data_IF_785088781911
#
_entry.id   IF_785088781911
#
_cell.length_a   1.000
_cell.length_b   1.000
_cell.length_c   1.000
_cell.angle_alpha   90.00
_cell.angle_beta   90.00
_cell.angle_gamma   90.00
#
_symmetry.space_group_name_H-M   'P 1'
#
loop_
_entity.id
_entity.type
_entity.pdbx_description
1 polymer ?
#
# COMPACT_ATOMS: atom_id res chain seq x y z
N UNK A 1 0.61 31.41 16.38
CA UNK A 1 0.77 32.41 14.98
C UNK A 1 2.15 32.23 14.28
N UNK A 2 1.39 32.40 13.00
CA UNK A 2 2.26 32.00 11.91
C UNK A 2 3.64 33.22 11.63
N UNK A 3 4.38 32.97 12.53
CA UNK A 3 5.66 34.16 11.84
C UNK A 3 6.86 33.63 11.44
N UNK A 4 7.02 34.22 10.24
CA UNK A 4 8.09 32.98 9.64
C UNK A 4 9.76 32.90 10.61
N UNK A 5 10.26 33.90 11.46
CA UNK A 5 11.31 33.82 12.47
C UNK A 5 11.28 32.58 13.58
N UNK A 6 9.70 32.47 13.54
CA UNK A 6 9.20 31.11 14.90
C UNK A 6 9.56 29.76 14.05
N UNK A 7 9.49 29.58 12.45
CA UNK A 7 9.67 28.96 11.80
C UNK A 7 10.80 28.25 11.64
N UNK A 8 11.54 29.65 11.13
CA UNK A 8 13.19 29.23 10.97
C UNK A 8 13.61 28.56 12.57
N UNK A 9 13.40 29.01 13.71
CA UNK A 9 13.76 28.87 14.85
C UNK A 9 13.41 27.31 15.56
N UNK A 10 12.20 27.10 14.91
CA UNK A 10 11.59 25.41 15.48
C UNK A 10 12.44 24.57 14.14
N UNK A 11 12.94 25.30 12.67
CA UNK A 11 13.52 24.20 12.42
C UNK A 11 15.11 23.86 12.66
N UNK A 12 15.91 24.93 13.14
CA UNK A 12 16.90 25.08 13.54
C UNK A 12 17.40 23.88 15.24
N UNK A 13 16.05 24.52 15.87
CA UNK A 13 16.16 23.78 17.02
C UNK A 13 15.70 21.89 16.48
N UNK A 14 15.06 21.47 15.36
CA UNK A 14 14.86 20.57 14.91
C UNK A 14 16.45 20.03 14.60
N UNK A 15 16.86 20.44 13.49
CA UNK A 15 18.12 20.02 13.25
C UNK A 15 19.27 19.74 14.09
N UNK A 16 19.70 20.90 14.71
CA UNK A 16 20.16 20.65 16.17
C UNK A 16 19.50 19.52 16.73
N UNK A 17 18.39 19.18 17.49
CA UNK A 17 17.90 17.72 17.87
C UNK A 17 18.41 16.56 17.21
N UNK A 18 18.43 16.43 15.61
CA UNK A 18 18.75 14.98 15.14
C UNK A 18 20.09 15.05 14.90
N UNK A 19 21.12 16.60 14.89
CA UNK A 19 22.63 16.26 15.30
C UNK A 19 22.99 15.80 16.85
N UNK A 20 22.53 16.51 17.73
CA UNK A 20 22.38 15.90 19.18
C UNK A 20 22.23 14.72 19.37
N UNK A 21 21.53 14.28 18.49
CA UNK A 21 21.01 12.03 18.83
C UNK A 21 22.03 11.52 17.88
N UNK A 22 22.78 12.09 17.28
CA UNK A 22 22.91 11.24 15.92
C UNK A 22 22.40 10.77 14.97
N UNK A 23 21.04 11.28 14.82
CA UNK A 23 19.68 11.11 14.02
C UNK A 23 19.83 11.99 12.50
N UNK A 24 19.90 10.66 11.46
CA UNK A 24 19.94 11.34 10.74
C UNK A 24 18.79 11.92 10.08
N UNK A 25 18.99 13.49 9.66
CA UNK A 25 17.37 13.61 9.00
C UNK A 25 17.07 13.66 7.85
N UNK A 26 17.88 13.05 7.08
CA UNK A 26 17.55 12.33 5.66
C UNK A 26 17.17 10.73 5.48
N UNK A 27 17.32 10.13 7.24
CA UNK A 27 16.56 9.17 7.47
C UNK A 27 14.83 8.99 7.12
N UNK A 28 14.38 9.95 7.11
CA UNK A 28 12.49 10.34 6.42
C UNK A 28 12.98 10.04 5.36
N UNK A 29 13.64 10.55 4.03
CA UNK A 29 13.77 10.13 2.61
C UNK A 29 14.38 8.76 2.43
N UNK A 30 14.70 7.72 3.04
CA UNK A 30 15.03 6.53 3.05
C UNK A 30 14.00 5.93 3.33
N UNK A 31 12.65 6.41 3.92
CA UNK A 31 11.74 5.10 4.23
C UNK A 31 11.09 5.59 3.38
N UNK A 32 11.03 6.47 1.97
CA UNK A 32 10.26 6.69 0.50
C UNK A 32 10.94 5.92 -0.29
N UNK A 33 12.36 6.04 0.01
CA UNK A 33 13.07 4.46 -0.91
C UNK A 33 12.40 3.61 -1.76
N UNK A 34 11.44 3.00 -1.19
CA UNK A 34 10.79 1.56 -1.58
C UNK A 34 9.62 2.10 -2.49
N UNK A 35 9.07 3.53 -2.60
CA UNK A 35 8.26 4.23 -3.07
C UNK A 35 8.61 4.56 -4.36
N UNK A 36 9.83 5.03 -4.84
CA UNK A 36 10.98 5.81 -5.80
C UNK A 36 11.21 4.82 -6.23
N UNK A 37 11.32 3.06 -6.52
CA UNK A 37 11.35 1.82 -6.65
C UNK A 37 10.11 1.48 -7.15
N UNK A 38 9.10 1.20 -6.49
CA UNK A 38 7.91 0.60 -6.90
C UNK A 38 6.82 1.65 -7.73
N UNK A 39 7.56 3.12 -7.42
CA UNK A 39 6.83 3.97 -8.43
C UNK A 39 6.48 3.23 -10.13
N UNK A 40 8.30 3.41 -10.69
CA UNK A 40 8.35 3.17 -12.02
C UNK A 40 8.14 1.88 -12.08
N UNK A 41 8.15 0.80 -11.39
CA UNK A 41 7.25 -0.56 -11.69
C UNK A 41 6.06 -0.51 -11.73
N UNK A 42 5.20 0.22 -10.91
CA UNK A 42 3.90 -0.09 -11.47
C UNK A 42 3.46 0.64 -12.34
N UNK A 43 4.20 1.62 -13.12
CA UNK A 43 4.12 2.39 -13.86
C UNK A 43 3.84 1.63 -15.38
N UNK A 44 5.13 0.79 -15.58
CA UNK A 44 5.34 0.27 -16.33
C UNK A 44 4.64 -1.45 -16.84
N UNK A 45 4.41 -1.66 -15.62
CA UNK A 45 3.05 -2.54 -15.43
C UNK A 45 1.60 -2.00 -16.07
N UNK A 46 1.44 -0.40 -15.32
CA UNK A 46 -0.25 -0.07 -15.91
C UNK A 46 0.12 0.11 -17.24
N UNK A 47 1.02 0.92 -17.83
CA UNK A 47 1.20 0.51 -19.28
C UNK A 47 1.52 -0.55 -19.94
N UNK A 48 1.89 -1.47 -19.46
CA UNK A 48 1.62 -2.86 -20.25
C UNK A 48 0.85 -3.32 -20.09
N UNK A 49 -0.25 -3.53 -18.84
CA UNK A 49 -1.57 -3.96 -19.09
C UNK A 49 -2.57 -3.14 -20.19
N UNK A 50 -2.83 -1.58 -20.10
CA UNK A 50 -3.44 -0.82 -20.61
C UNK A 50 -2.84 -0.87 -22.41
N UNK A 51 -1.64 -1.29 -22.69
CA UNK A 51 -1.44 -1.19 -24.07
C UNK A 51 -2.06 -2.73 -24.63
N UNK A 52 -2.22 -3.69 -24.14
CA UNK A 52 -2.55 -5.32 -24.58
C UNK A 52 -3.69 -5.34 -25.69
N UNK A 53 -4.57 -4.73 -25.06
CA UNK A 53 -5.84 -4.61 -25.77
C UNK A 53 -5.87 -3.86 -26.91
N UNK A 54 -4.70 -2.52 -27.06
CA UNK A 54 -4.47 -1.73 -28.36
C UNK A 54 -3.39 -2.95 -29.38
N UNK A 55 -2.07 -3.47 -28.89
CA UNK A 55 -1.85 -4.67 -29.21
C UNK A 55 -2.37 -5.40 -30.09
N UNK A 56 -3.19 -6.19 -29.25
CA UNK A 56 -4.33 -7.16 -30.08
C UNK A 56 -5.15 -6.67 -31.01
N UNK A 57 -5.08 -5.77 -31.13
CA UNK A 57 -6.24 -4.93 -32.07
C UNK A 57 -5.38 -4.45 -33.52
N UNK A 58 -3.95 -4.60 -33.51
CA UNK A 58 -2.63 -4.45 -34.45
C UNK A 58 -2.63 -2.70 -34.28
N UNK A 59 -3.51 -1.75 -33.67
CA UNK A 59 -3.35 -0.56 -33.36
C UNK A 59 -2.24 0.23 -32.64
N UNK A 60 -1.29 -0.79 -31.96
CA UNK A 60 -0.17 -0.16 -30.83
C UNK A 60 1.14 0.02 -31.81
N UNK A 61 1.66 1.12 -31.66
CA UNK A 61 2.60 1.98 -32.64
C UNK A 61 2.68 0.87 -33.67
N UNK A 62 2.18 1.27 -34.86
CA UNK A 62 2.03 0.50 -36.15
C UNK A 62 1.96 -0.65 -36.24
N UNK A 63 1.38 -1.61 -35.27
CA UNK A 63 1.57 -3.06 -35.33
C UNK A 63 2.64 -3.70 -34.59
N UNK A 64 2.86 -2.93 -34.21
CA UNK A 64 4.63 -3.47 -33.34
C UNK A 64 4.29 -4.07 -31.60
N UNK A 65 5.04 -5.05 -30.91
CA UNK A 65 4.26 -5.42 -29.96
C UNK A 65 5.14 -4.31 -28.78
N UNK A 66 5.13 -5.04 -27.28
CA UNK A 66 5.97 -4.43 -25.94
C UNK A 66 6.61 -5.41 -25.46
N UNK A 67 7.34 -5.55 -25.25
CA UNK A 67 8.29 -6.33 -25.05
C UNK A 67 7.97 -7.82 -25.26
N UNK A 68 7.37 -8.59 -24.66
CA UNK A 68 7.19 -9.91 -24.75
C UNK A 68 5.72 -10.09 -25.77
N UNK A 69 5.16 -9.32 -25.30
CA UNK A 69 3.46 -9.61 -25.57
C UNK A 69 3.84 -8.32 -27.33
N UNK A 70 4.02 -10.01 -28.59
CA UNK A 70 3.26 -9.82 -29.86
C UNK A 70 1.80 -9.89 -29.98
N UNK A 71 0.79 -9.36 -31.44
CA UNK A 71 0.07 -9.74 -31.35
C UNK A 71 -0.77 -10.77 -31.20
N UNK A 72 -0.29 -12.04 -31.22
CA UNK A 72 -0.31 -13.39 -31.17
C UNK A 72 -0.78 -13.64 -29.65
N UNK A 73 0.60 -13.54 -28.47
CA UNK A 73 0.28 -12.99 -27.46
C UNK A 73 -0.70 -12.68 -26.37
N UNK A 74 -1.00 -11.20 -27.12
CA UNK A 74 -1.63 -10.36 -27.26
C UNK A 74 -2.98 -10.61 -27.23
N UNK A 75 -3.67 -11.20 -28.25
CA UNK A 75 -4.94 -12.00 -28.91
C UNK A 75 -5.42 -12.67 -27.42
N UNK A 76 -4.23 -13.64 -27.40
CA UNK A 76 -4.58 -14.35 -26.27
C UNK A 76 -4.92 -14.48 -24.91
N UNK A 77 -4.13 -13.11 -24.42
CA UNK A 77 -5.03 -12.54 -22.86
C UNK A 77 -5.75 -11.86 -23.10
N UNK A 78 -6.25 -11.22 -24.15
CA UNK A 78 -7.73 -10.68 -24.31
C UNK A 78 -9.00 -11.42 -24.56
N UNK A 79 -8.56 -12.51 -24.50
CA UNK A 79 -9.50 -14.03 -24.58
C UNK A 79 -9.34 -14.40 -23.43
N UNK A 80 -8.69 -14.35 -22.35
CA UNK A 80 -8.55 -15.09 -21.34
C UNK A 80 -9.72 -14.69 -20.43
N UNK A 81 -10.62 -15.29 -20.13
CA UNK A 81 -11.55 -15.13 -18.76
C UNK A 81 -11.04 -15.25 -17.04
N UNK A 82 -10.92 -14.15 -16.22
CA UNK A 82 -10.99 -14.98 -14.89
C UNK A 82 -12.54 -14.21 -14.06
N UNK A 83 -12.40 -15.82 -13.86
CA UNK A 83 -13.59 -15.45 -12.91
C UNK A 83 -15.09 -15.05 -13.53
N UNK A 84 -14.84 -15.64 -14.90
CA UNK A 84 -15.52 -15.41 -15.82
C UNK A 84 -16.10 -14.02 -16.19
N UNK A 85 -15.18 -12.72 -16.18
CA UNK A 85 -14.97 -11.59 -16.70
C UNK A 85 -13.60 -11.75 -17.29
N UNK A 86 -13.59 -11.20 -18.80
CA UNK A 86 -12.67 -11.21 -19.44
C UNK A 86 -11.80 -9.83 -19.12
N UNK A 87 -10.69 -10.49 -18.86
CA UNK A 87 -9.48 -9.82 -18.35
C UNK A 87 -8.81 -8.18 -18.94
N UNK A 88 -9.79 -7.54 -20.32
CA UNK A 88 -9.68 -6.69 -20.95
C UNK A 88 -10.52 -5.89 -20.78
N UNK A 89 -11.98 -6.36 -20.16
CA UNK A 89 -13.04 -5.38 -19.83
C UNK A 89 -12.68 -4.65 -18.64
N UNK A 90 -13.39 -3.53 -18.45
CA UNK A 90 -13.58 -2.92 -17.42
C UNK A 90 -14.92 -2.45 -16.73
N UNK A 91 -15.41 -1.97 -15.81
CA UNK A 91 -16.71 -1.94 -15.09
C UNK A 91 -17.78 -0.99 -15.98
N UNK A 92 -17.48 -0.70 -17.16
CA UNK A 92 -18.34 0.31 -18.03
C UNK A 92 -18.83 -0.55 -19.31
N UNK A 93 -17.73 -1.28 -19.39
CA UNK A 93 -18.19 -2.21 -20.56
C UNK A 93 -18.07 -3.77 -20.45
N UNK A 94 -18.26 -4.42 -19.06
CA UNK A 94 -18.48 -5.84 -18.59
C UNK A 94 -19.89 -5.73 -18.94
N UNK A 95 -20.57 -6.84 -18.86
CA UNK A 95 -21.81 -6.99 -18.46
C UNK A 95 -22.47 -7.15 -17.33
N UNK A 96 -23.19 -7.57 -16.35
CA UNK A 96 -23.90 -7.71 -15.41
C UNK A 96 -23.25 -8.10 -14.16
N UNK A 97 -22.82 -10.02 -14.66
CA UNK A 97 -21.80 -10.53 -14.05
C UNK A 97 -20.87 -9.87 -13.60
N UNK A 98 -20.05 -9.56 -14.78
CA UNK A 98 -18.65 -8.80 -14.93
C UNK A 98 -18.27 -7.55 -13.98
N UNK A 99 -19.48 -6.57 -13.97
CA UNK A 99 -19.85 -5.49 -13.18
C UNK A 99 -19.83 -6.19 -11.54
N UNK A 100 -20.27 -7.15 -11.14
CA UNK A 100 -20.52 -7.57 -9.94
C UNK A 100 -19.20 -7.86 -9.02
N UNK A 101 -18.93 -9.01 -10.36
CA UNK A 101 -17.03 -9.09 -9.90
C UNK A 101 -15.96 -7.91 -9.48
N UNK A 102 -16.45 -7.29 -10.81
CA UNK A 102 -15.44 -5.99 -10.61
C UNK A 102 -15.26 -5.35 -9.24
N UNK A 103 -17.22 -4.88 -8.97
CA UNK A 103 -17.52 -4.45 -7.74
C UNK A 103 -17.15 -4.98 -6.23
N UNK A 104 -16.71 -6.30 -6.60
CA UNK A 104 -16.11 -7.14 -5.42
C UNK A 104 -14.84 -6.80 -5.33
N UNK A 105 -14.06 -6.82 -6.46
CA UNK A 105 -12.25 -6.66 -6.58
C UNK A 105 -12.65 -5.27 -5.98
N UNK A 106 -13.02 -4.06 -6.35
CA UNK A 106 -12.81 -2.89 -5.89
C UNK A 106 -13.07 -2.99 -4.49
N UNK A 107 -14.50 -3.89 -4.03
CA UNK A 107 -15.01 -3.64 -2.36
C UNK A 107 -13.38 -4.48 -1.74
N UNK A 108 -13.04 -5.33 -2.01
CA UNK A 108 -11.88 -6.54 -1.17
C UNK A 108 -10.02 -5.34 -1.18
N UNK A 109 -10.37 -4.61 -2.33
CA UNK A 109 -9.11 -3.89 -2.57
C UNK A 109 -9.08 -2.61 -1.40
N UNK A 110 -10.76 -1.75 -1.04
CA UNK A 110 -10.91 -0.88 0.01
C UNK A 110 -10.75 -1.18 1.43
N UNK A 111 -11.13 -2.86 1.05
CA UNK A 111 -11.32 -3.16 2.37
C UNK A 111 -9.80 -3.41 3.06
N UNK A 112 -8.80 -4.06 2.09
CA UNK A 112 -7.59 -4.30 2.64
C UNK A 112 -6.64 -2.30 3.17
N UNK A 113 -6.72 -2.02 2.38
CA UNK A 113 -6.21 -0.35 2.25
C UNK A 113 -6.92 0.42 3.85
N UNK A 114 -8.24 0.19 4.06
CA UNK A 114 -8.80 0.64 5.16
C UNK A 114 -7.92 -0.08 6.65
N UNK A 115 -8.01 -1.63 6.39
CA UNK A 115 -8.11 -2.56 7.38
C UNK A 115 -5.91 -1.96 7.43
N UNK A 116 -5.08 -2.35 6.90
CA UNK A 116 -3.99 -2.04 6.93
C UNK A 116 -3.61 -0.48 7.64
N UNK A 117 -4.70 0.39 6.67
CA UNK A 117 -4.31 1.99 7.62
C UNK A 117 -4.88 1.94 9.15
N UNK A 118 -6.49 1.32 9.14
CA UNK A 118 -6.35 1.47 10.76
C UNK A 118 -5.72 0.55 11.56
N UNK A 119 -5.09 -0.37 11.17
CA UNK A 119 -3.86 -0.97 11.88
C UNK A 119 -2.35 -0.48 12.33
N UNK A 120 -2.24 0.41 10.86
CA UNK A 120 -0.98 1.54 11.38
C UNK A 120 -1.26 2.38 12.57
N UNK A 121 -3.37 3.29 12.08
CA UNK A 121 -2.96 4.17 13.42
C UNK A 121 -3.12 3.64 14.44
N UNK A 122 -4.13 2.85 14.70
CA UNK A 122 -4.32 2.10 16.10
C UNK A 122 -3.64 1.25 17.25
N UNK A 123 -2.63 1.16 16.18
CA UNK A 123 -1.59 -0.43 16.75
C UNK A 123 -0.13 0.10 16.25
N UNK A 124 -0.18 0.97 15.83
CA UNK A 124 2.00 0.84 15.18
C UNK A 124 1.83 2.61 15.44
N UNK A 125 1.17 3.32 15.95
CA UNK A 125 1.45 4.38 15.93
C UNK A 125 2.05 5.28 17.52
N UNK A 126 3.76 5.59 17.56
CA UNK A 126 3.63 6.12 18.88
C UNK A 126 3.23 7.35 18.98
N UNK A 127 3.04 6.92 20.39
CA UNK A 127 1.49 8.30 21.36
C UNK A 127 2.47 9.16 21.39
N UNK A 128 4.02 9.36 21.47
CA UNK A 128 4.74 10.65 21.45
C UNK A 128 4.28 11.83 19.82
N UNK A 129 4.24 10.64 19.03
CA UNK A 129 3.86 11.36 17.49
C UNK A 129 2.23 11.93 17.19
N UNK A 130 1.21 11.10 18.36
CA UNK A 130 -0.03 11.55 18.43
C UNK A 130 -0.48 12.83 18.47
N UNK A 131 -0.50 14.12 17.85
CA UNK A 131 -0.64 14.84 17.45
C UNK A 131 -2.07 15.44 16.92
N UNK A 132 -3.05 16.32 16.89
CA UNK A 132 -3.97 16.52 16.65
C UNK A 132 -3.82 16.92 14.82
N UNK A 133 -2.98 17.38 14.29
CA UNK A 133 -2.38 17.46 13.14
C UNK A 133 -2.30 15.78 11.94
N UNK A 134 -1.39 14.89 12.83
CA UNK A 134 -0.86 13.81 12.63
C UNK A 134 -2.37 12.74 12.39
N UNK A 135 -3.35 12.96 13.54
CA UNK A 135 -4.10 12.15 13.67
C UNK A 135 -5.49 12.43 12.55
N UNK A 136 -5.47 14.32 12.38
CA UNK A 136 -6.35 14.35 11.28
C UNK A 136 -6.03 14.10 10.11
N UNK A 137 -4.47 14.21 9.20
CA UNK A 137 -4.37 13.51 8.37
C UNK A 137 -4.10 12.18 8.38
N UNK A 138 -3.94 11.75 9.10
CA UNK A 138 -4.39 9.67 8.97
C UNK A 138 -5.78 9.65 8.67
N UNK A 139 -6.51 10.25 9.38
CA UNK A 139 -8.00 9.97 9.12
C UNK A 139 -8.41 10.57 8.03
N UNK A 140 -8.04 11.68 7.33
CA UNK A 140 -8.11 11.98 6.14
C UNK A 140 -7.67 10.83 5.01
N UNK A 141 -6.74 10.36 5.23
CA UNK A 141 -6.01 9.54 4.38
C UNK A 141 -6.71 8.23 4.09
N UNK A 142 -7.49 8.25 5.68
CA UNK A 142 -7.97 6.54 5.80
C UNK A 142 -9.65 6.51 4.66
N UNK A 143 -10.06 7.28 4.93
CA UNK A 143 -10.82 7.71 3.66
C UNK A 143 -10.81 8.00 2.19
N UNK A 144 -9.78 8.93 1.95
CA UNK A 144 -9.89 9.40 0.81
C UNK A 144 -9.05 8.44 0.20
N UNK A 145 -8.00 7.49 0.49
CA UNK A 145 -7.44 6.67 -0.09
C UNK A 145 -8.48 5.54 -0.98
N UNK A 146 -9.61 4.79 -0.49
CA UNK A 146 -10.97 4.01 -0.65
C UNK A 146 -11.51 4.58 -2.11
N UNK A 147 -11.93 6.22 -1.92
CA UNK A 147 -12.90 6.80 -2.34
C UNK A 147 -12.12 6.64 -3.85
N UNK A 148 -10.99 7.13 -3.99
CA UNK A 148 -9.83 7.36 -5.17
C UNK A 148 -10.12 5.84 -5.96
N UNK A 149 -9.69 4.90 -5.18
CA UNK A 149 -9.73 3.05 -5.75
C UNK A 149 -10.82 2.94 -6.28
N UNK A 150 -12.83 3.61 -5.57
CA UNK A 150 -13.27 3.15 -6.47
C UNK A 150 -13.59 4.06 -7.98
N UNK A 151 -13.18 5.07 -7.65
CA UNK A 151 -13.10 5.86 -9.04
C UNK A 151 -12.16 5.57 -10.14
N UNK A 152 -11.09 5.05 -9.91
CA UNK A 152 -9.54 4.39 -10.36
C UNK A 152 -10.14 2.68 -10.75
N UNK A 153 -11.14 2.33 -10.08
CA UNK A 153 -11.80 0.90 -10.26
C UNK A 153 -12.24 0.66 -11.59
N UNK A 154 -13.35 1.86 -11.68
CA UNK A 154 -14.25 1.96 -12.73
C UNK A 154 -13.62 1.97 -14.00
N UNK A 155 -12.60 2.11 -14.09
CA UNK A 155 -11.88 3.51 -15.79
C UNK A 155 -10.94 1.60 -16.10
N UNK A 156 -10.54 1.64 -15.03
CA UNK A 156 -8.94 0.27 -15.08
C UNK A 156 -9.85 -0.82 -15.52
N UNK A 157 -9.01 -1.56 -16.57
CA UNK A 157 -9.17 -2.96 -16.91
C UNK A 157 -8.88 -4.06 -16.07
N UNK A 158 -9.98 -5.14 -15.96
CA UNK A 158 -9.67 -5.85 -15.09
C UNK A 158 -8.84 -6.65 -14.59
N UNK A 159 -7.97 -6.79 -15.53
CA UNK A 159 -6.48 -7.35 -15.35
C UNK A 159 -5.51 -6.14 -14.53
N UNK A 160 -5.62 -4.99 -14.50
CA UNK A 160 -5.13 -4.22 -13.78
C UNK A 160 -5.74 -3.91 -12.09
N UNK A 161 -6.89 -4.95 -12.12
CA UNK A 161 -7.61 -4.81 -10.58
C UNK A 161 -7.42 -6.21 -10.21
N UNK A 162 -7.00 -7.13 -10.86
CA UNK A 162 -6.36 -8.57 -10.11
C UNK A 162 -5.03 -7.91 -10.01
N UNK A 163 -4.29 -7.52 -10.54
CA UNK A 163 -2.67 -7.18 -10.38
C UNK A 163 -2.90 -6.15 -8.36
N UNK A 164 -3.81 -5.59 -8.80
CA UNK A 164 -3.79 -4.60 -7.61
C UNK A 164 -4.34 -4.99 -6.44
N UNK A 165 -5.32 -6.03 -6.10
CA UNK A 165 -5.73 -6.41 -5.11
C UNK A 165 -4.53 -7.36 -4.77
N UNK A 166 -3.98 -8.43 -5.44
CA UNK A 166 -3.19 -9.19 -5.22
C UNK A 166 -2.21 -8.61 -4.31
N UNK A 167 -1.73 -7.74 -5.21
CA UNK A 167 -0.69 -6.22 -4.44
C UNK A 167 -1.08 -6.29 -3.00
N UNK A 168 -2.34 -5.57 -2.89
CA UNK A 168 -2.78 -5.04 -1.52
C UNK A 168 -2.86 -6.17 -0.72
N UNK A 169 -3.41 -7.17 -0.91
CA UNK A 169 -3.38 -8.53 -0.28
C UNK A 169 -2.23 -8.83 0.46
N UNK A 170 -1.28 -8.64 -0.24
CA UNK A 170 0.73 -8.62 -0.11
C UNK A 170 0.87 -7.48 0.66
N UNK A 171 0.51 -6.54 0.86
CA UNK A 171 1.01 -5.31 1.04
C UNK A 171 0.44 -5.53 3.07
N UNK A 172 -0.72 -6.02 2.78
CA UNK A 172 -1.46 -6.19 4.09
C UNK A 172 -1.23 -7.16 4.77
N UNK A 173 -0.70 -8.32 4.26
CA UNK A 173 0.28 -9.55 5.25
C UNK A 173 1.48 -8.81 5.26
N UNK A 174 1.93 -8.64 4.63
CA UNK A 174 3.44 -7.71 5.45
C UNK A 174 3.22 -6.94 6.58
N UNK A 175 2.36 -5.82 6.10
CA UNK A 175 1.99 -4.41 7.32
C UNK A 175 1.49 -5.52 8.31
N UNK A 176 0.67 -6.60 8.57
CA UNK A 176 0.48 -7.28 9.94
C UNK A 176 1.53 -8.03 10.59
N UNK A 177 2.92 -8.64 9.27
CA UNK A 177 3.63 -9.49 9.87
C UNK A 177 4.70 -8.27 10.18
N UNK A 178 4.89 -6.89 10.33
CA UNK A 178 5.88 -6.08 10.22
C UNK A 178 5.21 -5.40 11.79
N UNK A 179 4.17 -5.04 11.84
CA UNK A 179 3.60 -4.70 13.16
C UNK A 179 3.65 -5.93 14.13
N UNK A 180 3.38 -7.03 14.08
CA UNK A 180 3.91 -8.24 14.98
C UNK A 180 5.32 -8.37 15.36
N UNK A 181 6.47 -8.42 14.34
CA UNK A 181 7.39 -8.71 14.34
C UNK A 181 8.11 -7.59 15.03
N UNK A 182 8.26 -6.74 14.66
CA UNK A 182 8.87 -4.63 14.39
C UNK A 182 8.06 -4.24 14.65
N UNK A 183 7.55 -3.81 15.62
CA UNK A 183 6.71 -2.81 16.02
C UNK A 183 7.43 -1.44 16.25
N UNK A 184 6.77 -0.22 16.23
CA UNK A 184 7.05 1.13 16.39
C UNK A 184 7.64 1.51 17.76
N UNK A 185 8.77 1.37 18.08
CA UNK A 185 8.72 2.03 20.01
C UNK A 185 7.84 2.77 20.24
N UNK A 186 7.32 2.24 21.45
CA UNK A 186 6.32 3.56 21.83
C UNK A 186 4.83 3.52 21.66
N UNK A 187 4.63 2.72 20.67
CA UNK A 187 3.28 1.98 20.21
C UNK A 187 2.69 1.01 20.91
N UNK A 188 1.34 0.58 20.92
CA UNK A 188 0.81 -0.09 21.91
C UNK A 188 0.93 -1.29 20.87
N UNK A 189 1.10 -2.08 19.61
CA UNK A 189 1.75 -2.98 19.79
C UNK A 189 3.29 -3.02 19.88
N UNK A 190 3.95 -2.44 20.51
CA UNK A 190 5.36 -2.41 21.09
C UNK A 190 5.01 -3.06 22.15
N UNK A 191 4.29 -2.40 23.24
CA UNK A 191 3.91 -2.68 24.35
C UNK A 191 3.54 -4.03 24.87
N UNK A 192 2.49 -4.79 23.61
CA UNK A 192 2.15 -5.52 23.82
C UNK A 192 2.89 -6.72 23.42
N UNK A 193 3.81 -6.25 22.91
CA UNK A 193 5.29 -7.11 22.23
C UNK A 193 5.91 -7.86 24.01
N UNK A 194 6.21 -6.98 24.25
CA UNK A 194 7.16 -6.90 25.22
C UNK A 194 6.44 -7.41 26.52
N UNK A 195 5.63 -7.04 26.56
CA UNK A 195 4.40 -8.22 27.79
C UNK A 195 4.31 -9.71 27.64
N UNK A 196 4.19 -9.85 26.11
CA UNK A 196 4.17 -10.91 25.55
C UNK A 196 5.92 -12.22 25.59
N UNK A 197 6.32 -11.62 25.44
CA UNK A 197 7.82 -11.54 25.33
C UNK A 197 8.34 -12.32 27.42
N UNK A 198 7.93 -10.58 27.98
CA UNK A 198 8.24 -11.26 29.48
C UNK A 198 7.02 -12.49 30.02
N UNK A 199 6.00 -12.52 29.37
CA UNK A 199 5.50 -13.83 29.75
C UNK A 199 5.38 -15.00 29.15
N UNK A 200 6.56 -15.43 28.22
CA UNK A 200 7.10 -16.61 27.73
C UNK A 200 8.16 -16.84 28.64
N UNK A 201 9.35 -15.31 28.89
CA UNK A 201 10.71 -15.46 29.78
C UNK A 201 10.14 -16.43 30.68
N UNK A 202 9.39 -15.45 31.15
CA UNK A 202 8.91 -16.24 33.03
C UNK A 202 8.13 -17.59 32.86
N UNK A 203 7.31 -18.07 32.04
CA UNK A 203 6.90 -19.30 31.46
C UNK A 203 8.26 -20.25 31.02
N UNK A 204 9.15 -19.67 30.55
CA UNK A 204 10.29 -20.43 30.23
C UNK A 204 11.12 -20.40 31.76
N UNK A 205 11.34 -19.30 32.56
CA UNK A 205 12.24 -19.93 33.94
C UNK A 205 11.20 -20.63 34.68
N UNK A 206 10.22 -20.27 34.65
CA UNK A 206 9.12 -21.51 35.48
C UNK A 206 9.55 -22.95 35.23
N UNK A 207 9.52 -23.57 33.89
CA UNK A 207 9.70 -24.29 33.30
C UNK A 207 11.62 -25.03 33.73
N UNK A 208 12.37 -24.32 33.99
CA UNK A 208 12.96 -23.96 33.78
C UNK A 208 13.85 -24.47 35.60
N UNK A 209 12.99 -24.32 36.47
CA UNK A 209 12.87 -24.18 37.86
C UNK A 209 14.15 -22.89 38.48
N UNK A 210 14.24 -22.03 37.79
CA UNK A 210 14.84 -20.91 37.80
C UNK A 210 13.94 -19.37 38.39
N UNK A 211 14.18 -18.92 39.84
CA UNK A 211 13.56 -18.06 40.00
C UNK A 211 13.20 -16.82 39.15
#
# INVERSE_FOLDING_TARGET
KNDPASKEALQREMMKLYQDNDANPMGGCTSMLPMFVQGPVFMCMFYTLSAIPYIARGKFRNGSGLGAFDIATAKQFTSTNVFGVNVAENFTTADIHGKIIIGIFVALMCFCLWLMQYNSMKRNMAQSAANKQTEMMQKMMLWMFPIMYIFSGVAMPFAVLVYWLTNNICNLLRSVWQIHVFPTPGSPAAEAKEKSDHAHENARRAKAGLP
#
